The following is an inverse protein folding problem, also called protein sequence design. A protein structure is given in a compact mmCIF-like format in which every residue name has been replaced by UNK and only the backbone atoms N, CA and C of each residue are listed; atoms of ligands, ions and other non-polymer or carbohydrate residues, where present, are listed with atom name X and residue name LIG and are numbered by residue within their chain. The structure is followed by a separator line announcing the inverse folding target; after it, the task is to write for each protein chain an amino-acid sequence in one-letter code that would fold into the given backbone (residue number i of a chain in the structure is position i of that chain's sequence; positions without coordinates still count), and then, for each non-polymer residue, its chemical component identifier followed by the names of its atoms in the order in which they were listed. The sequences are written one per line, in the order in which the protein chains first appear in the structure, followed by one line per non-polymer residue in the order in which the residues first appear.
data_IF_310308325290
#
_entry.id   IF_310308325290
#
_cell.length_a   1.000
_cell.length_b   1.000
_cell.length_c   1.000
_cell.angle_alpha   90.00
_cell.angle_beta   90.00
_cell.angle_gamma   90.00
#
_symmetry.space_group_name_H-M   'P 1'
#
loop_
_entity.id
_entity.type
_entity.pdbx_description
1 polymer ?
#
# COMPACT_ATOMS: atom_id res chain seq x y z
N UNK A 1 -6.00 -13.96 19.20
CA UNK A 1 -5.70 -12.29 18.93
C UNK A 1 -6.51 -11.44 20.21
N UNK A 2 -5.74 -10.54 21.02
CA UNK A 2 -6.09 -9.70 21.75
C UNK A 2 -7.15 -9.21 21.78
N UNK A 3 -8.02 -8.74 20.54
CA UNK A 3 -9.35 -8.42 20.70
C UNK A 3 -10.49 -9.76 21.15
N UNK A 4 -10.25 -10.68 20.51
CA UNK A 4 -10.53 -12.24 21.17
C UNK A 4 -10.84 -12.28 22.37
N UNK A 5 -9.38 -11.63 23.14
CA UNK A 5 -9.58 -12.04 24.37
C UNK A 5 -10.28 -10.91 25.37
N UNK A 6 -10.33 -9.64 24.68
CA UNK A 6 -11.56 -8.58 24.98
C UNK A 6 -12.62 -8.77 24.61
N UNK A 7 -12.88 -9.45 23.93
CA UNK A 7 -14.37 -9.51 23.48
C UNK A 7 -14.87 -10.54 24.18
N UNK A 8 -14.34 -11.52 25.05
CA UNK A 8 -14.37 -12.62 25.93
C UNK A 8 -14.78 -12.00 27.40
N UNK A 9 -14.46 -10.77 27.40
CA UNK A 9 -14.88 -10.02 28.90
C UNK A 9 -15.66 -9.65 29.44
N UNK A 10 -16.65 -10.33 30.24
CA UNK A 10 -18.16 -9.98 30.51
C UNK A 10 -18.55 -8.20 31.14
N UNK A 11 -17.19 -8.19 31.07
CA UNK A 11 -17.66 -7.04 32.03
C UNK A 11 -16.85 -5.48 31.13
N UNK A 12 -16.05 -5.55 29.62
CA UNK A 12 -15.73 -4.84 28.62
C UNK A 12 -16.77 -4.99 27.76
N UNK A 13 -17.40 -3.48 27.23
CA UNK A 13 -18.06 -3.37 25.59
C UNK A 13 -17.14 -3.09 24.35
N UNK A 14 -17.41 -4.31 23.52
CA UNK A 14 -16.81 -3.46 22.06
C UNK A 14 -17.37 -3.16 21.68
N UNK A 15 -17.20 -2.01 20.86
CA UNK A 15 -17.35 -1.31 19.44
C UNK A 15 -17.22 -1.34 18.11
N UNK A 16 -17.68 -1.89 17.09
CA UNK A 16 -17.01 -1.42 16.20
C UNK A 16 -17.58 -0.63 15.29
N UNK A 17 -16.76 0.51 14.13
CA UNK A 17 -17.50 1.14 13.70
C UNK A 17 -16.54 0.93 12.37
N UNK A 18 -16.97 0.74 10.95
CA UNK A 18 -16.20 1.24 9.77
C UNK A 18 -15.33 2.58 9.75
N UNK A 19 -13.85 2.21 9.50
CA UNK A 19 -13.24 3.73 9.19
C UNK A 19 -12.86 3.67 7.55
N UNK A 20 -13.51 4.98 7.11
CA UNK A 20 -13.01 5.33 5.87
C UNK A 20 -11.63 5.53 5.37
N UNK A 21 -10.63 4.61 6.17
CA UNK A 21 -9.14 4.27 5.62
C UNK A 21 -8.79 2.94 4.99
N UNK A 22 -7.71 3.61 4.38
CA UNK A 22 -6.84 2.76 3.29
C UNK A 22 -5.56 2.24 3.49
N UNK A 23 -5.08 1.03 3.89
CA UNK A 23 -4.02 0.17 3.53
C UNK A 23 -3.42 1.07 2.07
N UNK A 24 -2.28 1.12 1.86
CA UNK A 24 -1.74 1.34 0.94
C UNK A 24 -0.62 1.59 0.42
N UNK A 25 0.22 0.66 -0.24
CA UNK A 25 1.88 0.09 -0.82
C UNK A 25 2.00 1.51 -1.92
N UNK A 26 2.89 2.30 -1.61
CA UNK A 26 3.39 3.50 -2.27
C UNK A 26 4.64 3.02 -3.49
N UNK A 27 4.51 3.03 -4.94
CA UNK A 27 5.56 2.64 -5.22
C UNK A 27 6.18 4.27 -6.17
N UNK A 28 7.72 4.34 -5.66
CA UNK A 28 8.21 6.04 -6.14
C UNK A 28 8.92 5.41 -7.55
N UNK A 29 8.38 6.29 -8.58
CA UNK A 29 8.66 6.33 -9.88
C UNK A 29 9.68 6.64 -10.07
N UNK A 30 10.70 7.44 -9.36
CA UNK A 30 11.94 7.67 -8.86
C UNK A 30 12.85 6.61 -9.21
N UNK A 31 12.60 5.65 -9.45
CA UNK A 31 13.05 4.36 -9.20
C UNK A 31 12.54 3.68 -10.50
N UNK A 32 13.69 3.58 -11.74
CA UNK A 32 13.03 3.17 -12.87
C UNK A 32 12.35 1.56 -12.91
N UNK A 33 12.72 0.81 -11.76
CA UNK A 33 11.93 -0.21 -11.97
C UNK A 33 10.63 -0.23 -11.62
N UNK A 34 10.13 0.83 -10.33
CA UNK A 34 9.16 0.81 -10.03
C UNK A 34 8.51 1.54 -10.86
N UNK A 35 9.25 2.30 -11.99
CA UNK A 35 8.65 3.48 -12.76
C UNK A 35 7.96 2.21 -14.03
N UNK A 36 8.33 1.12 -14.32
CA UNK A 36 7.21 0.79 -14.95
C UNK A 36 5.97 -0.40 -14.79
N UNK A 37 4.85 0.31 -16.04
CA UNK A 37 3.84 -0.40 -15.55
C UNK A 37 3.43 -1.66 -15.22
N UNK A 38 4.06 -3.01 -15.81
CA UNK A 38 4.47 -4.13 -15.59
C UNK A 38 4.66 -4.65 -13.84
N UNK A 39 5.80 -4.05 -13.54
CA UNK A 39 6.49 -3.63 -12.36
C UNK A 39 5.24 -3.67 -11.19
N UNK A 40 4.50 -2.48 -11.63
CA UNK A 40 3.33 -2.15 -10.40
C UNK A 40 2.47 -3.00 -10.38
N UNK A 41 1.70 -3.84 -11.59
CA UNK A 41 1.08 -4.62 -11.70
C UNK A 41 1.36 -6.10 -11.21
N UNK A 42 2.56 -6.39 -11.52
CA UNK A 42 3.05 -8.34 -10.91
C UNK A 42 3.33 -7.24 -8.97
N UNK A 43 3.33 -6.25 -8.69
CA UNK A 43 3.03 -6.11 -6.90
C UNK A 43 1.78 -6.43 -6.61
N UNK A 44 0.81 -6.23 -7.13
CA UNK A 44 -0.95 -6.20 -6.93
C UNK A 44 -1.02 -7.87 -6.73
N UNK A 45 -0.16 -8.80 -7.74
CA UNK A 45 -0.41 -10.26 -7.95
C UNK A 45 0.47 -10.41 -6.62
N UNK A 46 1.48 -9.49 -6.24
CA UNK A 46 2.56 -10.33 -5.33
C UNK A 46 1.55 -9.68 -3.88
N UNK A 47 0.88 -9.52 -3.67
CA UNK A 47 -0.26 -9.38 -2.16
C UNK A 47 -0.46 -10.69 -2.25
N UNK A 48 -0.52 -11.22 -0.86
CA UNK A 48 -1.82 -12.19 -0.35
C UNK A 48 -2.63 -11.56 0.63
N UNK A 49 -3.57 -11.00 -0.12
CA UNK A 49 -4.37 -10.23 0.42
C UNK A 49 -5.28 -10.92 1.32
N UNK A 50 -5.77 -12.59 0.88
CA UNK A 50 -6.37 -13.41 1.52
C UNK A 50 -5.63 -13.69 3.41
N UNK A 51 -4.56 -13.90 3.11
CA UNK A 51 -3.63 -14.07 4.28
C UNK A 51 -3.67 -13.10 4.85
N UNK A 52 -3.34 -11.99 4.33
CA UNK A 52 -3.35 -10.69 5.13
C UNK A 52 -4.39 -10.19 5.99
N UNK A 53 -5.60 -10.35 5.73
CA UNK A 53 -6.93 -9.99 5.95
C UNK A 53 -7.22 -11.05 6.84
N UNK A 54 -6.90 -12.25 7.15
CA UNK A 54 -7.12 -12.98 7.85
C UNK A 54 -6.58 -13.43 9.07
N UNK A 55 -5.46 -13.08 8.85
CA UNK A 55 -4.31 -13.60 9.82
C UNK A 55 -3.67 -12.10 10.46
N UNK A 56 -3.24 -10.74 9.76
CA UNK A 56 -2.35 -9.69 10.24
C UNK A 56 -3.43 -8.80 10.75
N UNK A 57 -4.47 -9.00 9.31
CA UNK A 57 -5.72 -7.98 9.81
C UNK A 57 -7.58 -8.36 10.57
N UNK A 58 -7.24 -9.49 11.05
CA UNK A 58 -7.91 -10.00 11.69
C UNK A 58 -8.92 -9.24 12.44
N UNK A 59 -9.65 -8.74 11.67
CA UNK A 59 -10.56 -7.87 13.17
C UNK A 59 -10.53 -6.68 13.10
N UNK A 60 -9.65 -6.12 12.36
CA UNK A 60 -9.21 -4.40 11.94
C UNK A 60 -9.31 -3.98 11.03
N UNK A 61 -9.53 -5.12 9.51
CA UNK A 61 -9.20 -4.25 8.36
C UNK A 61 -10.10 -5.99 7.88
N UNK A 62 -10.56 -5.57 6.36
CA UNK A 62 -11.02 -6.32 5.32
C UNK A 62 -10.72 -5.83 4.03
N UNK A 63 -10.43 -7.13 2.59
CA UNK A 63 -9.88 -6.55 1.36
C UNK A 63 -10.89 -5.81 0.42
N UNK A 64 -9.58 -4.43 0.80
CA UNK A 64 -9.94 -3.93 -0.53
C UNK A 64 -9.31 -3.34 -1.06
N UNK A 65 -9.30 -3.08 -2.78
CA UNK A 65 -8.22 -3.11 -3.81
C UNK A 65 -8.76 -1.95 -4.45
N UNK A 66 -9.42 -0.96 -4.48
CA UNK A 66 -9.90 0.12 -4.73
C UNK A 66 -8.73 1.53 -3.47
N UNK A 67 -8.70 2.94 -4.39
CA UNK A 67 -8.38 3.85 -3.53
C UNK A 67 -9.43 4.26 -2.91
N UNK A 68 -10.74 4.27 -2.90
CA UNK A 68 -11.60 5.30 -2.51
C UNK A 68 -12.33 4.12 -1.50
N UNK A 69 -12.52 4.49 0.43
CA UNK A 69 -12.56 3.63 0.92
C UNK A 69 -14.09 3.09 0.60
N UNK A 70 -14.50 2.07 1.48
CA UNK A 70 -16.06 1.42 1.02
C UNK A 70 -16.76 2.11 1.98
N UNK A 71 -17.74 2.31 1.61
CA UNK A 71 -18.80 3.40 1.99
C UNK A 71 -19.09 4.73 1.42
N UNK A 72 -17.94 5.03 0.79
CA UNK A 72 -17.71 6.52 0.70
C UNK A 72 -18.49 6.05 -0.82
N UNK A 73 -19.24 7.71 -1.29
CA UNK A 73 -19.71 7.73 -2.33
C UNK A 73 -19.12 7.19 -3.58
N UNK A 74 -19.65 6.27 -4.18
CA UNK A 74 -18.87 5.68 -6.01
C UNK A 74 -17.61 5.13 -5.21
N UNK A 75 -17.43 4.32 -4.25
CA UNK A 75 -16.48 3.39 -3.88
C UNK A 75 -16.94 1.88 -4.71
N UNK A 76 -16.24 1.26 -5.09
CA UNK A 76 -16.32 -0.16 -6.10
C UNK A 76 -15.57 -1.14 -4.87
N UNK A 77 -16.38 -2.17 -4.85
CA UNK A 77 -16.07 -3.89 -4.37
C UNK A 77 -15.19 -4.41 -5.04
N UNK A 78 -15.01 -4.12 -6.16
CA UNK A 78 -13.93 -4.98 -7.17
C UNK A 78 -12.59 -5.22 -6.50
N UNK A 79 -12.76 -6.45 -6.77
CA UNK A 79 -11.16 -7.08 -6.50
C UNK A 79 -10.65 -8.10 -6.87
N UNK A 80 -10.10 -7.45 -8.32
CA UNK A 80 -9.91 -8.35 -9.06
C UNK A 80 -7.82 -8.70 -9.16
N UNK A 81 -7.20 -8.57 -8.10
CA UNK A 81 -5.79 -9.40 -7.81
C UNK A 81 -6.55 -10.40 -6.22
N UNK A 82 -5.31 -11.39 -7.14
CA UNK A 82 -5.09 -12.40 -5.52
C UNK A 82 -3.80 -12.76 -5.77
N UNK A 83 -2.89 -13.53 -4.92
CA UNK A 83 -1.90 -13.93 -5.28
C UNK A 83 -1.37 -14.93 -6.43
N UNK A 84 -0.43 -14.35 -7.01
CA UNK A 84 -0.61 -14.93 -8.17
C UNK A 84 1.32 -14.81 -8.57
N UNK A 85 1.65 -15.83 -8.22
CA UNK A 85 3.55 -15.33 -8.54
C UNK A 85 3.88 -15.75 -9.13
N UNK A 86 2.89 -16.66 -10.69
CA UNK A 86 3.51 -16.91 -11.70
C UNK A 86 2.73 -15.92 -12.63
N UNK A 87 2.00 -14.99 -12.65
CA UNK A 87 1.20 -13.84 -13.20
C UNK A 87 2.70 -13.11 -12.78
N UNK A 88 3.06 -12.64 -11.59
CA UNK A 88 4.07 -11.58 -11.64
C UNK A 88 5.24 -12.09 -11.97
N UNK A 89 5.96 -12.81 -12.19
CA UNK A 89 7.09 -13.11 -12.97
C UNK A 89 6.95 -12.85 -14.29
N UNK A 90 5.79 -13.17 -14.73
CA UNK A 90 5.25 -13.11 -16.15
C UNK A 90 5.27 -11.51 -16.49
N UNK A 91 4.97 -10.52 -16.05
CA UNK A 91 4.60 -9.57 -16.31
C UNK A 91 6.52 -8.69 -15.63
N UNK A 92 6.85 -9.28 -14.75
CA UNK A 92 8.59 -8.94 -14.16
C UNK A 92 9.69 -9.29 -15.48
N UNK A 93 9.04 -10.10 -16.32
CA UNK A 93 10.18 -10.74 -17.36
C UNK A 93 9.21 -9.69 -18.65
N UNK A 94 8.51 -9.24 -18.48
CA UNK A 94 8.25 -8.48 -19.75
C UNK A 94 8.71 -7.42 -19.49
N UNK A 95 8.66 -6.49 -18.30
CA UNK A 95 9.53 -5.72 -17.92
C UNK A 95 11.15 -5.58 -18.11
N UNK A 96 11.58 -6.94 -18.34
CA UNK A 96 13.16 -6.76 -18.69
C UNK A 96 13.77 -6.91 -17.19
N UNK A 97 13.14 -7.46 -16.65
CA UNK A 97 13.78 -7.59 -14.66
C UNK A 97 13.54 -9.48 -14.66
N UNK A 98 13.61 -10.06 -15.29
CA UNK A 98 13.45 -11.60 -15.08
C UNK A 98 14.04 -11.64 -13.73
N UNK A 99 15.20 -11.88 -13.62
CA UNK A 99 16.31 -11.86 -12.75
C UNK A 99 15.93 -11.26 -11.30
N UNK A 100 14.71 -10.68 -11.15
CA UNK A 100 14.41 -9.77 -9.98
C UNK A 100 15.46 -8.58 -10.05
N UNK A 101 15.70 -7.89 -8.53
CA UNK A 101 16.19 -6.60 -8.52
C UNK A 101 16.09 -6.75 -6.50
N UNK A 102 16.38 -5.20 -6.15
CA UNK A 102 16.23 -4.97 -5.23
C UNK A 102 15.41 -3.62 -4.58
N UNK A 103 14.38 -3.59 -3.96
CA UNK A 103 14.11 -2.19 -3.41
C UNK A 103 14.11 -2.08 -1.94
N UNK A 104 13.75 -1.22 -1.66
CA UNK A 104 13.49 -0.88 0.21
C UNK A 104 11.98 -0.50 0.79
N UNK A 105 11.62 -0.59 1.69
CA UNK A 105 10.54 -0.22 2.04
C UNK A 105 10.74 0.59 3.57
N UNK A 106 10.33 1.44 3.76
CA UNK A 106 10.28 2.56 4.67
C UNK A 106 8.89 1.96 5.84
N UNK A 107 8.89 1.41 6.62
CA UNK A 107 7.73 0.79 7.64
C UNK A 107 8.04 1.50 8.85
N UNK A 108 6.81 1.91 9.30
CA UNK A 108 6.29 2.56 10.73
C UNK A 108 6.82 1.17 11.40
N UNK A 109 7.64 1.61 12.37
CA UNK A 109 7.68 0.53 13.78
C UNK A 109 6.08 -0.27 14.10
N UNK A 110 5.90 -1.32 14.35
CA UNK A 110 4.43 -1.33 14.95
C UNK A 110 3.47 -2.26 13.87
N UNK A 111 3.04 -3.11 14.95
CA UNK A 111 2.17 -3.84 14.25
C UNK A 111 0.58 -2.55 13.96
N UNK A 112 -0.50 -3.11 12.96
CA UNK A 112 -0.13 -4.19 12.08
C UNK A 112 0.75 -4.15 10.97
N UNK A 113 1.73 -2.96 10.85
CA UNK A 113 2.05 -2.40 9.97
C UNK A 113 3.25 -3.23 9.05
N UNK A 114 4.01 -3.58 10.10
CA UNK A 114 5.23 -4.82 10.20
C UNK A 114 4.79 -6.03 9.67
N UNK A 115 3.96 -6.47 10.32
CA UNK A 115 3.67 -7.81 10.20
C UNK A 115 3.22 -7.98 8.47
N UNK A 116 2.29 -6.76 7.80
CA UNK A 116 2.22 -6.54 6.21
C UNK A 116 3.63 -6.49 5.77
N UNK A 117 4.50 -5.45 5.96
CA UNK A 117 5.59 -5.45 5.16
C UNK A 117 6.16 -6.97 5.11
N UNK A 118 6.44 -7.66 6.32
CA UNK A 118 6.89 -8.96 6.66
C UNK A 118 6.27 -9.54 5.26
N UNK A 119 4.98 -10.21 5.24
CA UNK A 119 4.05 -10.82 4.59
C UNK A 119 4.81 -10.39 3.13
N UNK A 120 4.57 -9.01 2.75
CA UNK A 120 4.83 -8.72 1.37
C UNK A 120 6.55 -9.26 1.23
N UNK A 121 7.25 -8.73 2.05
CA UNK A 121 8.60 -8.85 1.52
C UNK A 121 8.59 -10.88 1.43
N UNK A 122 8.02 -11.65 1.61
CA UNK A 122 8.21 -13.15 1.58
C UNK A 122 7.46 -13.38 0.53
N UNK A 123 6.46 -12.85 -0.10
CA UNK A 123 5.92 -13.03 -1.32
C UNK A 123 6.77 -12.25 -2.71
N UNK A 124 7.09 -11.34 -2.50
CA UNK A 124 7.89 -10.60 -3.22
C UNK A 124 9.42 -11.38 -3.66
N UNK A 125 10.17 -12.14 -2.77
CA UNK A 125 11.22 -12.72 -2.67
C UNK A 125 10.69 -14.26 -3.72
N UNK A 126 9.23 -14.44 -3.70
CA UNK A 126 9.13 -15.98 -4.25
C UNK A 126 9.33 -15.01 -5.94
N UNK A 127 9.47 -13.71 -5.99
CA UNK A 127 9.49 -13.28 -7.94
C UNK A 127 10.45 -13.19 -7.96
N UNK A 128 11.36 -13.28 -7.33
CA UNK A 128 13.12 -12.43 -7.33
C UNK A 128 13.05 -11.44 -6.42
N UNK A 129 12.54 -10.35 -6.32
CA UNK A 129 12.60 -9.06 -5.78
C UNK A 129 12.89 -9.24 -4.45
N UNK A 130 14.29 -8.82 -4.16
CA UNK A 130 14.90 -9.01 -2.56
C UNK A 130 14.17 -7.42 -1.98
N UNK A 131 13.12 -7.72 -1.15
CA UNK A 131 12.75 -6.40 -0.45
C UNK A 131 13.50 -5.85 0.97
N UNK A 132 14.14 -5.38 1.31
CA UNK A 132 14.65 -4.41 2.49
C UNK A 132 13.81 -4.07 3.07
N UNK A 133 13.51 -4.39 4.57
CA UNK A 133 12.30 -3.56 5.44
C UNK A 133 13.06 -2.48 6.46
N UNK A 134 13.06 -1.33 6.38
CA UNK A 134 13.72 -0.28 6.76
C UNK A 134 12.85 0.53 7.67
N UNK A 135 12.68 -0.19 9.27
CA UNK A 135 12.15 0.01 9.92
C UNK A 135 12.48 1.71 10.70
N UNK A 136 11.67 2.69 10.96
CA UNK A 136 11.71 3.73 11.99
C UNK A 136 10.47 3.91 12.25
N UNK A 137 10.39 5.01 13.13
CA UNK A 137 9.25 6.31 13.73
C UNK A 137 8.59 7.20 12.67
N UNK A 138 7.18 6.98 13.09
CA UNK A 138 6.04 7.38 11.97
C UNK A 138 6.57 9.01 11.81
N UNK A 139 7.58 10.05 12.21
CA UNK A 139 8.22 10.82 11.55
C UNK A 139 9.50 11.06 11.05
N UNK A 140 10.11 10.10 11.05
CA UNK A 140 11.17 9.47 10.26
C UNK A 140 10.49 8.59 8.76
N UNK A 141 9.98 7.86 9.09
CA UNK A 141 9.93 7.25 7.61
C UNK A 141 8.64 8.34 6.55
N UNK A 142 7.83 9.22 7.40
CA UNK A 142 6.82 10.30 6.71
C UNK A 142 7.40 11.49 6.22
N UNK A 143 8.65 11.70 6.92
CA UNK A 143 9.82 12.44 6.15
C UNK A 143 9.75 12.44 5.05
N UNK A 144 10.73 11.43 4.92
CA UNK A 144 11.53 10.84 4.04
C UNK A 144 10.43 10.22 2.44
N UNK A 145 8.92 9.71 2.83
CA UNK A 145 8.22 9.97 1.83
C UNK A 145 7.62 10.88 1.55
N UNK A 146 7.44 11.97 2.26
CA UNK A 146 7.27 13.51 1.62
C UNK A 146 8.37 14.19 0.84
N UNK A 147 9.79 13.65 1.41
CA UNK A 147 10.90 13.90 0.28
C UNK A 147 11.20 12.92 -0.76
N UNK A 148 10.46 12.51 -1.08
CA UNK A 148 10.25 11.59 -2.44
C UNK A 148 11.15 10.85 -2.25
N UNK A 149 12.10 10.28 -1.48
CA UNK A 149 13.30 9.82 -0.84
C UNK A 149 13.49 8.42 -0.75
N UNK A 150 12.31 7.28 -0.98
CA UNK A 150 11.86 6.32 -0.70
C UNK A 150 11.72 5.53 -1.95
N UNK A 151 12.04 4.33 -2.02
CA UNK A 151 11.17 3.00 -3.00
C UNK A 151 10.07 2.97 -2.75
N UNK A 152 9.59 2.57 -1.72
CA UNK A 152 8.21 1.59 -1.35
C UNK A 152 8.18 2.63 0.09
N UNK A 153 6.73 2.91 0.06
CA UNK A 153 6.43 3.29 1.86
C UNK A 153 5.38 2.54 1.83
N UNK A 154 4.97 2.04 3.55
CA UNK A 154 3.50 1.45 3.34
C UNK A 154 2.99 2.49 4.38
N UNK A 155 1.44 3.03 4.05
CA UNK A 155 0.75 3.86 4.57
C UNK A 155 -0.88 3.80 4.98
N UNK A 156 -1.54 4.55 5.87
CA UNK A 156 -2.68 4.40 5.78
C UNK A 156 -3.42 6.14 5.62
N UNK A 157 -4.64 6.01 4.77
CA UNK A 157 -4.16 7.01 4.51
C UNK A 157 -6.38 7.55 4.64
N UNK A 158 -6.80 8.11 4.89
CA UNK A 158 -8.54 8.60 4.64
C UNK A 158 -9.04 9.76 3.90
N UNK A 159 -10.12 9.67 4.01
CA UNK A 159 -10.82 11.61 3.29
C UNK A 159 -10.58 12.32 4.71
N UNK A 160 -9.67 13.61 4.48
CA UNK A 160 -9.84 14.25 5.18
C UNK A 160 -11.12 15.40 5.51
N UNK A 161 -12.02 14.96 4.76
CA UNK A 161 -13.48 15.75 4.91
C UNK A 161 -14.41 14.63 3.66
N UNK A 162 -15.81 14.60 4.28
CA UNK A 162 -16.51 13.45 3.74
C UNK A 162 -17.07 14.07 2.02
N UNK A 163 -16.05 13.71 1.21
CA UNK A 163 -16.66 13.79 -0.26
C UNK A 163 -15.40 13.02 -0.75
N UNK A 164 -15.92 12.45 -1.89
CA UNK A 164 -15.23 11.42 -2.73
C UNK A 164 -13.95 11.83 -3.21
N UNK A 165 -13.83 13.22 -3.68
CA UNK A 165 -12.71 14.30 -4.51
C UNK A 165 -11.51 14.34 -3.31
N UNK A 166 -11.78 14.11 -2.09
CA UNK A 166 -10.58 14.10 -1.45
C UNK A 166 -9.70 13.20 -1.45
N UNK A 167 -9.92 11.72 -1.35
CA UNK A 167 -9.41 11.12 -1.25
C UNK A 167 -8.83 10.72 -3.42
N UNK A 168 -9.73 10.99 -4.23
CA UNK A 168 -9.65 11.33 -5.36
C UNK A 168 -8.36 12.16 -5.93
N UNK A 169 -8.71 13.00 -5.33
CA UNK A 169 -7.39 13.91 -6.05
C UNK A 169 -5.78 13.57 -5.18
N UNK A 170 -5.79 13.10 -3.90
CA UNK A 170 -4.78 12.47 -3.01
C UNK A 170 -3.99 11.46 -4.02
N UNK A 171 -4.86 10.60 -4.44
CA UNK A 171 -4.27 9.51 -5.31
C UNK A 171 -4.52 9.15 -6.82
N UNK A 172 -5.16 10.14 -7.56
CA UNK A 172 -4.82 10.31 -8.83
C UNK A 172 -4.59 11.47 -9.63
N UNK A 173 -4.66 12.77 -8.90
CA UNK A 173 -3.94 14.18 -9.18
C UNK A 173 -2.26 14.59 -8.83
N UNK A 174 -1.65 14.70 -10.07
CA UNK A 174 -0.25 15.15 -10.26
C UNK A 174 0.08 16.44 -11.01
N UNK A 175 -0.60 17.42 -11.04
CA UNK A 175 -0.92 18.47 -12.49
C UNK A 175 0.33 18.76 -12.28
N UNK A 176 1.80 18.67 -11.73
CA UNK A 176 3.01 19.20 -11.86
C UNK A 176 3.62 18.44 -10.81
N UNK A 177 4.47 17.64 -11.49
CA UNK A 177 5.18 16.68 -10.92
C UNK A 177 6.62 16.82 -11.12
N UNK A 178 7.08 18.22 -11.00
CA UNK A 178 8.54 18.65 -10.49
C UNK A 178 8.31 18.83 -9.12
N UNK A 179 10.13 18.92 -8.56
CA UNK A 179 9.96 18.73 -7.47
C UNK A 179 9.87 20.45 -6.50
N UNK A 180 9.58 21.23 -7.54
CA UNK A 180 9.11 22.81 -6.81
C UNK A 180 7.42 23.21 -7.26
N UNK A 181 6.66 21.91 -6.92
CA UNK A 181 5.23 21.49 -7.21
C UNK A 181 4.91 22.62 -5.61
N UNK A 182 4.13 22.64 -5.36
CA UNK A 182 2.75 23.42 -4.60
C UNK A 182 2.20 22.08 -3.94
N UNK A 183 1.59 21.08 -5.11
CA UNK A 183 0.28 20.65 -4.52
C UNK A 183 1.04 19.48 -4.45
N UNK A 184 1.24 18.76 -3.24
CA UNK A 184 2.13 17.88 -2.33
C UNK A 184 1.49 16.60 -2.26
N UNK A 185 0.25 15.82 -3.12
CA UNK A 185 -0.65 14.65 -3.47
C UNK A 185 0.12 13.39 -3.08
N UNK A 186 -0.23 12.24 -2.63
CA UNK A 186 0.03 10.96 -2.69
C UNK A 186 0.96 10.52 -4.06
N UNK A 187 -0.12 10.86 -4.95
CA UNK A 187 0.45 10.68 -6.42
C UNK A 187 1.53 11.65 -6.62
N UNK A 188 2.02 12.99 -6.24
CA UNK A 188 3.11 13.61 -6.18
C UNK A 188 4.49 13.11 -5.70
N UNK A 189 4.13 12.51 -4.28
CA UNK A 189 4.94 11.84 -3.57
C UNK A 189 5.58 10.60 -4.34
N UNK A 190 5.05 10.21 -4.81
CA UNK A 190 5.20 8.61 -5.83
C UNK A 190 6.02 9.21 -7.12
N UNK A 191 6.05 10.21 -7.16
CA UNK A 191 6.44 10.52 -9.09
C UNK A 191 5.42 10.33 -10.02
N UNK A 192 4.41 9.68 -9.81
CA UNK A 192 3.31 9.02 -10.45
C UNK A 192 3.01 10.15 -11.56
N UNK A 193 2.92 9.62 -12.51
CA UNK A 193 2.74 10.65 -13.98
C UNK A 193 1.34 9.98 -14.45
N UNK A 194 0.86 11.18 -14.50
CA UNK A 194 -0.46 10.41 -14.80
C UNK A 194 -0.50 10.13 -16.49
N UNK A 195 -1.01 8.69 -16.69
CA UNK A 195 -1.03 8.29 -18.33
C UNK A 195 -2.03 9.31 -18.88
N UNK A 196 -1.64 9.74 -20.03
CA UNK A 196 -2.35 10.53 -21.07
C UNK A 196 -3.66 9.47 -21.37
#
# INVERSE_FOLDING_TARGET
NDLDAIAKNADLTTTSAPKGTVYYISLNQKNPNLAKPEVRQAFKYLVDYDALSTTILKGIGEIHQSFLPKGDLGAIDDNPFKLDVAKAKELLAKAGLADGFKVTMDVRTGQPTTGMAESIQQTLGQAGIQLGIIPGDGKQTLTKYRARNHDIYIGNWGQDYFDPNSNAQTFASNPDNSDAAKIKTLAWRNAWDIPD
#
